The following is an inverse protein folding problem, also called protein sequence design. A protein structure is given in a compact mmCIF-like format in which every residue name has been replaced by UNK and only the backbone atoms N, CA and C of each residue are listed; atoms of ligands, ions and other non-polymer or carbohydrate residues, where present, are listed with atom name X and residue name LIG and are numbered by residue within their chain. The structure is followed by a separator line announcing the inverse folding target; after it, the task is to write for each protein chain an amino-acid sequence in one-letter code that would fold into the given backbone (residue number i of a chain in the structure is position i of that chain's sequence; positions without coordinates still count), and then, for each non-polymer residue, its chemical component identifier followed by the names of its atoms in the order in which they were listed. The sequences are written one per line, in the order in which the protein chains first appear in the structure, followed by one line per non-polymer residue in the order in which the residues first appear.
data_IF_259706682106
#
_entry.id   IF_259706682106
#
_cell.length_a   1.000
_cell.length_b   1.000
_cell.length_c   1.000
_cell.angle_alpha   90.00
_cell.angle_beta   90.00
_cell.angle_gamma   90.00
#
_symmetry.space_group_name_H-M   'P 1'
#
loop_
_entity.id
_entity.type
_entity.pdbx_description
1 polymer ?
#
# COMPACT_ATOMS: atom_id res chain seq x y z
N UNK A 1 18.81 26.76 22.58
CA UNK A 1 18.76 27.41 21.64
C UNK A 1 17.57 27.34 20.63
N UNK A 2 16.86 28.95 20.06
CA UNK A 2 15.92 28.77 19.24
C UNK A 2 16.17 28.42 18.47
N UNK A 3 15.55 27.58 17.18
CA UNK A 3 15.94 27.28 16.24
C UNK A 3 16.24 28.12 14.85
N UNK A 4 16.67 28.67 14.07
CA UNK A 4 16.21 29.61 13.56
C UNK A 4 15.43 29.36 11.96
N UNK A 5 14.74 28.11 11.87
CA UNK A 5 14.07 27.24 11.08
C UNK A 5 13.32 25.92 11.61
N UNK A 6 12.13 26.07 12.00
CA UNK A 6 11.82 24.47 11.97
C UNK A 6 12.03 23.35 11.56
N UNK A 7 13.01 22.15 12.00
CA UNK A 7 13.65 21.12 11.99
C UNK A 7 11.93 20.34 11.35
N UNK A 8 12.26 19.23 10.51
CA UNK A 8 11.68 18.05 9.75
C UNK A 8 11.31 17.60 11.58
N UNK A 9 9.44 16.88 11.38
CA UNK A 9 9.41 16.45 12.23
C UNK A 9 9.35 15.02 12.82
N UNK A 10 9.90 15.12 13.85
CA UNK A 10 10.34 13.40 14.43
C UNK A 10 9.22 12.38 13.79
N UNK A 11 7.91 12.48 13.18
CA UNK A 11 7.08 11.76 13.34
C UNK A 11 6.17 11.99 12.25
N UNK A 12 4.96 11.62 11.75
CA UNK A 12 3.89 12.33 11.08
C UNK A 12 2.61 12.94 12.34
N UNK A 13 1.94 13.71 11.57
CA UNK A 13 1.36 14.69 12.70
C UNK A 13 0.05 13.98 12.94
N UNK A 14 -0.38 13.19 12.37
CA UNK A 14 -1.82 11.91 12.42
C UNK A 14 -0.85 10.88 13.66
N UNK A 15 -0.10 10.52 13.49
CA UNK A 15 0.78 9.47 14.17
C UNK A 15 1.00 10.40 15.71
N UNK A 16 1.10 11.51 15.77
CA UNK A 16 1.31 12.61 16.83
C UNK A 16 0.32 12.95 17.66
N UNK A 17 -1.02 13.05 16.92
CA UNK A 17 -2.47 13.47 17.40
C UNK A 17 -3.15 12.36 17.99
N UNK A 18 -2.58 10.77 17.65
CA UNK A 18 -2.92 9.31 18.23
C UNK A 18 -2.40 9.63 19.47
N UNK A 19 -0.99 10.04 19.57
CA UNK A 19 -0.55 9.94 20.83
C UNK A 19 -0.98 11.20 22.03
N UNK A 20 -1.35 12.15 21.26
CA UNK A 20 -1.50 13.12 22.29
C UNK A 20 -3.29 13.22 23.05
N UNK A 21 -4.60 12.43 22.14
CA UNK A 21 -5.32 11.65 22.18
C UNK A 21 -5.20 10.46 23.45
N UNK A 22 -4.27 9.79 23.64
CA UNK A 22 -4.00 9.10 24.40
C UNK A 22 -3.84 10.14 25.42
N UNK A 23 -2.82 10.91 25.86
CA UNK A 23 -2.81 11.90 27.12
C UNK A 23 -3.99 12.42 26.98
N UNK A 24 -4.72 12.68 26.32
CA UNK A 24 -6.31 13.69 27.26
C UNK A 24 -7.13 12.35 27.53
N UNK A 25 -7.28 11.61 27.44
CA UNK A 25 -7.38 10.34 28.36
C UNK A 25 -6.95 10.33 29.01
N UNK A 26 -5.83 9.59 29.57
CA UNK A 26 -5.16 9.31 30.99
C UNK A 26 -5.28 10.71 31.74
N UNK A 27 -5.55 11.56 31.28
CA UNK A 27 -5.78 12.80 32.42
C UNK A 27 -7.21 13.08 32.30
N UNK A 28 -8.04 12.31 31.45
CA UNK A 28 -9.60 12.54 32.01
C UNK A 28 -10.13 13.88 31.34
N UNK A 29 -9.60 13.90 30.11
CA UNK A 29 -9.65 15.59 29.44
C UNK A 29 -10.82 15.46 27.92
N UNK A 30 -11.75 14.19 28.68
CA UNK A 30 -12.92 14.05 27.10
C UNK A 30 -14.32 14.24 28.42
N UNK A 31 -15.12 14.24 27.48
CA UNK A 31 -16.37 15.02 27.59
C UNK A 31 -16.53 16.25 27.97
N UNK A 32 -17.64 16.98 28.60
CA UNK A 32 -17.84 18.68 28.44
C UNK A 32 -17.47 19.02 30.18
N UNK A 33 -16.61 17.87 30.28
CA UNK A 33 -16.05 18.34 31.74
C UNK A 33 -14.53 19.17 31.46
N UNK A 34 -14.47 19.13 30.49
CA UNK A 34 -13.05 20.27 30.24
C UNK A 34 -13.57 21.10 28.65
N UNK A 35 -13.75 22.39 29.16
CA UNK A 35 -13.71 23.05 28.18
C UNK A 35 -13.06 23.43 26.75
N UNK A 36 -13.34 23.53 25.82
CA UNK A 36 -12.76 23.73 24.71
C UNK A 36 -11.29 24.57 24.68
N UNK A 37 -11.46 25.71 25.28
CA UNK A 37 -10.29 26.61 25.56
C UNK A 37 -9.20 25.89 26.66
N UNK A 38 -9.40 24.97 27.36
CA UNK A 38 -8.62 24.05 27.94
C UNK A 38 -7.66 23.60 27.09
N UNK A 39 -8.62 22.49 26.28
CA UNK A 39 -8.48 21.52 25.18
C UNK A 39 -7.11 21.88 24.06
N UNK A 40 -7.69 23.22 23.38
CA UNK A 40 -6.98 24.12 22.75
C UNK A 40 -5.51 24.40 23.34
N UNK A 41 -5.80 25.11 24.58
CA UNK A 41 -4.32 25.44 25.10
C UNK A 41 -3.39 24.00 25.75
N UNK A 42 -3.69 22.80 25.88
CA UNK A 42 -3.04 21.91 26.25
C UNK A 42 -2.45 21.97 24.98
N UNK A 43 -2.95 21.18 23.50
CA UNK A 43 -3.06 21.00 22.60
C UNK A 43 -1.40 21.55 22.26
N UNK A 44 -1.68 23.27 22.63
CA UNK A 44 -0.58 24.00 21.66
C UNK A 44 0.65 24.08 22.54
N UNK A 45 0.23 24.06 23.85
CA UNK A 45 1.45 23.63 24.94
C UNK A 45 1.93 22.24 24.49
N UNK A 46 1.37 21.28 24.03
CA UNK A 46 2.01 19.54 24.01
C UNK A 46 2.56 19.86 22.54
N UNK A 47 2.43 20.46 21.73
CA UNK A 47 3.18 20.85 20.71
C UNK A 47 4.66 21.16 20.64
N UNK A 48 4.98 21.94 21.62
CA UNK A 48 6.51 22.74 22.02
C UNK A 48 6.42 23.83 20.97
N UNK A 49 7.44 24.63 21.62
CA UNK A 49 8.12 25.52 20.53
C UNK A 49 7.67 25.77 19.35
N UNK A 50 8.60 24.56 18.60
CA UNK A 50 8.54 24.42 16.95
C UNK A 50 7.27 24.24 16.57
N UNK A 51 6.25 23.34 17.17
CA UNK A 51 5.11 23.41 16.41
C UNK A 51 3.83 24.92 17.47
N UNK A 52 4.31 25.82 18.14
CA UNK A 52 3.38 26.59 18.83
C UNK A 52 3.82 27.67 17.43
N UNK A 53 5.15 27.84 17.59
CA UNK A 53 5.62 29.08 15.91
C UNK A 53 5.23 28.59 14.70
N UNK A 54 4.84 27.32 13.97
CA UNK A 54 4.06 27.27 13.28
C UNK A 54 2.71 27.46 13.00
N UNK A 55 2.04 27.05 14.68
CA UNK A 55 0.84 27.19 14.73
C UNK A 55 0.28 28.83 14.27
N UNK A 56 0.80 29.63 15.33
CA UNK A 56 0.93 30.88 15.17
C UNK A 56 0.70 31.54 13.82
N UNK A 57 1.63 31.05 12.81
CA UNK A 57 1.69 31.67 11.57
C UNK A 57 0.10 30.99 10.30
N UNK A 58 -0.33 30.42 10.92
CA UNK A 58 -1.53 29.53 10.23
C UNK A 58 -2.62 30.46 10.18
N UNK A 59 -3.36 30.76 9.08
CA UNK A 59 -4.62 31.46 8.97
C UNK A 59 -5.84 30.76 9.65
N UNK A 60 -6.56 31.20 10.01
CA UNK A 60 -7.98 30.48 10.31
C UNK A 60 -7.95 29.48 11.52
N UNK A 61 -7.33 29.71 12.44
CA UNK A 61 -6.71 28.95 13.65
C UNK A 61 -8.10 28.71 14.45
N UNK A 62 -9.20 29.90 14.44
CA UNK A 62 -10.48 29.90 15.36
C UNK A 62 -10.17 29.49 16.32
N UNK A 63 -10.91 29.22 17.95
CA UNK A 63 -11.09 29.84 18.88
C UNK A 63 -11.21 27.99 19.59
N UNK A 64 -11.63 27.36 19.25
CA UNK A 64 -11.92 26.07 19.25
C UNK A 64 -10.74 24.97 19.18
N UNK A 65 -10.86 24.16 19.97
CA UNK A 65 -9.76 22.64 19.82
C UNK A 65 -10.01 22.00 18.25
N UNK A 66 -11.02 21.91 18.09
CA UNK A 66 -11.16 20.94 16.63
C UNK A 66 -10.93 22.42 15.74
N UNK A 67 -11.00 23.32 15.83
CA UNK A 67 -10.47 24.47 15.01
C UNK A 67 -9.08 24.23 14.64
N UNK A 68 -8.43 24.69 15.97
CA UNK A 68 -7.01 24.48 16.15
C UNK A 68 -6.52 23.26 15.62
N UNK A 69 -6.96 21.69 15.67
CA UNK A 69 -6.17 21.05 15.43
C UNK A 69 -6.39 20.77 13.48
N UNK A 70 -7.91 21.40 13.30
CA UNK A 70 -7.36 21.13 11.26
C UNK A 70 -6.82 21.84 10.90
N UNK A 71 -6.27 23.19 11.29
CA UNK A 71 -5.56 24.21 10.83
C UNK A 71 -4.19 23.70 11.23
N UNK A 72 -3.66 23.00 11.92
CA UNK A 72 -2.66 22.30 11.96
C UNK A 72 -2.64 20.86 10.70
N UNK A 73 -3.70 19.74 11.37
CA UNK A 73 -3.64 19.03 10.03
C UNK A 73 -3.65 19.26 8.65
N UNK A 74 -4.22 20.82 8.21
CA UNK A 74 -4.14 21.16 6.98
C UNK A 74 -2.43 21.61 6.55
N UNK A 75 -2.03 22.39 7.70
CA UNK A 75 -0.78 22.36 7.58
C UNK A 75 0.78 21.23 7.22
N UNK A 76 0.47 19.97 8.25
CA UNK A 76 1.19 19.26 7.77
C UNK A 76 0.35 18.19 6.93
N UNK A 77 -0.43 17.87 6.32
CA UNK A 77 -0.81 17.24 5.34
C UNK A 77 -0.03 17.63 3.87
N UNK A 78 0.30 16.46 3.38
CA UNK A 78 1.14 17.23 1.64
C UNK A 78 -0.05 17.63 1.37
N UNK A 79 0.10 18.77 0.80
CA UNK A 79 -0.68 19.30 -0.95
C UNK A 79 -0.60 17.94 -1.79
N UNK A 80 -0.87 17.35 -2.10
CA UNK A 80 -1.40 16.52 -2.83
C UNK A 80 -1.30 17.29 -3.77
N UNK A 81 -0.64 17.39 -4.99
CA UNK A 81 -0.53 18.24 -6.26
C UNK A 81 -1.81 17.18 -7.35
N UNK A 82 -3.10 17.69 -7.09
CA UNK A 82 -4.37 17.22 -7.90
C UNK A 82 -4.22 16.95 -9.66
N UNK A 83 -2.82 17.01 -10.00
CA UNK A 83 -2.56 16.51 -11.18
C UNK A 83 -1.25 15.65 -11.39
N UNK A 84 -0.27 15.90 -9.90
CA UNK A 84 1.28 14.47 -10.09
C UNK A 84 0.46 13.52 -9.64
N UNK A 85 -0.38 13.11 -8.63
CA UNK A 85 -0.75 12.08 -8.00
C UNK A 85 -1.86 11.18 -9.34
N UNK A 86 -2.87 11.85 -9.86
CA UNK A 86 -3.55 10.80 -10.98
C UNK A 86 -2.83 10.34 -12.12
N UNK A 87 -1.46 11.71 -12.55
CA UNK A 87 -1.06 11.51 -13.79
C UNK A 87 0.06 10.38 -12.82
N UNK A 88 1.02 10.11 -12.11
CA UNK A 88 1.67 8.97 -11.44
C UNK A 88 0.94 7.98 -11.32
N UNK A 89 -0.17 7.68 -11.35
CA UNK A 89 -1.17 6.16 -11.16
C UNK A 89 -1.54 6.17 -12.51
N UNK A 90 -1.66 7.37 -13.63
CA UNK A 90 -1.92 6.69 -15.40
C UNK A 90 -0.17 6.53 -15.51
N UNK A 91 0.71 7.10 -15.27
CA UNK A 91 2.22 6.49 -15.48
C UNK A 91 2.39 5.40 -15.07
N UNK A 92 1.29 4.34 -13.94
CA UNK A 92 2.50 3.57 -13.30
C UNK A 92 2.04 1.91 -14.15
N UNK A 93 2.96 1.62 -14.11
CA UNK A 93 3.08 0.38 -15.09
C UNK A 93 3.32 -0.98 -14.48
N UNK A 94 3.11 -2.04 -14.59
CA UNK A 94 4.21 -3.35 -13.61
C UNK A 94 5.62 -3.52 -14.38
N UNK A 95 6.99 -3.21 -13.39
CA UNK A 95 8.00 -3.75 -13.58
C UNK A 95 8.14 -5.06 -13.84
N UNK A 96 9.43 -5.25 -14.87
CA UNK A 96 9.97 -6.59 -14.91
C UNK A 96 10.31 -7.64 -14.15
N UNK A 97 10.36 -7.29 -12.53
CA UNK A 97 10.13 -7.97 -11.77
C UNK A 97 9.70 -8.03 -10.46
N UNK A 98 8.61 -7.34 -10.72
CA UNK A 98 7.57 -7.06 -10.07
C UNK A 98 6.19 -8.20 -10.01
N UNK A 99 6.08 -8.67 -9.14
CA UNK A 99 4.93 -9.70 -9.16
C UNK A 99 3.61 -8.92 -8.93
N UNK A 100 2.69 -9.53 -9.74
CA UNK A 100 1.21 -9.01 -10.19
C UNK A 100 0.66 -8.45 -8.39
N UNK A 101 1.14 -9.09 -7.51
CA UNK A 101 0.10 -9.23 -6.20
C UNK A 101 0.87 -7.26 -5.52
N UNK A 102 2.70 -7.43 -5.91
CA UNK A 102 3.04 -6.21 -5.67
C UNK A 102 2.55 -4.88 -6.60
N UNK A 103 2.29 -5.32 -8.02
CA UNK A 103 1.64 -3.92 -8.68
C UNK A 103 0.53 -3.51 -8.69
N UNK A 104 -0.34 -4.26 -8.35
CA UNK A 104 -1.90 -4.19 -7.63
C UNK A 104 -1.59 -3.31 -6.01
N UNK A 105 -0.85 -3.89 -5.35
CA UNK A 105 -0.85 -2.90 -4.16
C UNK A 105 -0.27 -1.62 -3.93
N UNK A 106 0.82 -1.52 -5.27
CA UNK A 106 1.20 -0.28 -5.37
C UNK A 106 0.04 1.05 -6.18
N UNK A 107 -1.01 0.30 -6.82
CA UNK A 107 -1.85 0.77 -7.65
C UNK A 107 -3.11 1.27 -7.08
N UNK A 108 -3.16 0.29 -6.23
CA UNK A 108 -4.51 0.88 -4.97
C UNK A 108 -4.48 1.53 -3.72
N UNK A 109 -3.42 1.82 -3.81
CA UNK A 109 -3.07 2.79 -2.18
C UNK A 109 -3.78 4.23 -2.02
N UNK A 110 -4.78 4.25 -2.96
CA UNK A 110 -5.00 5.97 -2.19
C UNK A 110 -6.97 5.97 -2.52
N UNK A 111 -7.36 6.63 -1.48
CA UNK A 111 -8.90 6.58 -1.04
C UNK A 111 -10.00 6.80 -2.18
N UNK A 112 -9.55 7.52 -3.01
CA UNK A 112 -10.45 8.02 -4.40
C UNK A 112 -10.52 7.32 -5.60
N UNK A 113 -9.86 6.17 -5.77
CA UNK A 113 -9.89 5.15 -7.14
C UNK A 113 -10.85 4.11 -6.74
N UNK A 114 -11.91 4.07 -8.10
CA UNK A 114 -13.23 3.29 -8.20
C UNK A 114 -12.48 2.56 -8.39
N UNK A 115 -13.08 0.98 -8.41
CA UNK A 115 -12.34 -0.57 -8.65
C UNK A 115 -12.30 -0.43 -10.35
N UNK A 116 -13.37 0.23 -11.08
CA UNK A 116 -13.07 0.16 -12.31
C UNK A 116 -11.77 0.81 -12.90
N UNK A 117 -11.71 2.07 -12.37
CA UNK A 117 -10.23 2.63 -12.90
C UNK A 117 -8.68 1.77 -12.65
N UNK A 118 -9.30 1.09 -11.19
CA UNK A 118 -8.13 0.10 -10.87
C UNK A 118 -8.00 -0.93 -11.99
N UNK A 119 -9.02 -1.47 -12.53
CA UNK A 119 -9.29 -2.16 -13.64
C UNK A 119 -8.54 -2.02 -14.77
N UNK A 120 -9.10 -1.09 -15.19
CA UNK A 120 -8.66 0.01 -16.53
C UNK A 120 -6.62 -0.27 -16.39
N UNK A 121 -6.26 0.63 -15.17
CA UNK A 121 -4.67 0.45 -15.17
C UNK A 121 -3.81 -0.49 -14.51
N UNK A 122 -4.72 -1.69 -14.46
CA UNK A 122 -3.84 -3.03 -14.66
C UNK A 122 -4.19 -3.37 -16.18
N UNK A 123 -5.54 -3.20 -16.67
CA UNK A 123 -5.62 -4.17 -18.13
C UNK A 123 -4.59 -3.15 -19.05
N UNK A 124 -4.42 -1.80 -18.58
CA UNK A 124 -3.68 -1.43 -19.29
C UNK A 124 -1.76 -1.49 -19.47
N UNK A 125 -1.41 -1.75 -18.38
CA UNK A 125 -0.04 -1.29 -17.97
C UNK A 125 0.49 -2.87 -17.33
N UNK A 126 -0.34 -4.15 -17.79
CA UNK A 126 0.20 -5.53 -16.95
C UNK A 126 1.68 -5.60 -18.38
N UNK A 127 2.21 -6.22 -17.34
CA UNK A 127 3.90 -6.65 -18.83
C UNK A 127 3.36 -7.95 -19.15
N UNK A 128 2.19 -8.88 -18.87
CA UNK A 128 1.96 -10.11 -19.54
C UNK A 128 0.72 -9.86 -20.85
N UNK A 129 1.19 -10.36 -21.57
CA UNK A 129 0.10 -9.66 -22.76
C UNK A 129 -0.97 -11.02 -22.47
N UNK A 130 -0.41 -12.40 -22.30
CA UNK A 130 -1.68 -13.00 -22.60
C UNK A 130 -2.64 -12.72 -21.07
N UNK A 131 -2.28 -12.60 -20.19
CA UNK A 131 -2.57 -12.63 -19.15
C UNK A 131 -3.94 -11.20 -19.70
N UNK A 132 -3.21 -10.15 -19.76
CA UNK A 132 -4.39 -9.21 -20.42
C UNK A 132 -5.25 -9.70 -21.73
N UNK A 133 -5.08 -10.34 -22.73
CA UNK A 133 -6.10 -10.61 -23.68
C UNK A 133 -6.78 -11.35 -22.93
N UNK A 134 -6.65 -12.53 -21.83
CA UNK A 134 -7.43 -13.26 -20.69
C UNK A 134 -8.41 -12.77 -20.37
N UNK A 135 -8.26 -11.45 -19.45
CA UNK A 135 -9.04 -10.44 -18.35
C UNK A 135 -9.96 -9.50 -20.00
N UNK A 136 -9.50 -9.85 -21.16
CA UNK A 136 -10.67 -8.62 -22.08
C UNK A 136 -11.42 -10.04 -22.47
N UNK A 137 -11.52 -11.32 -22.37
CA UNK A 137 -12.34 -12.18 -22.55
C UNK A 137 -13.76 -12.24 -21.86
N UNK A 138 -12.97 -11.84 -20.38
CA UNK A 138 -14.22 -11.34 -19.17
C UNK A 138 -15.36 -10.73 -19.59
N UNK A 139 -16.62 -10.87 -19.54
CA UNK A 139 -17.54 -10.88 -19.86
C UNK A 139 -18.57 -9.72 -18.56
N UNK A 140 -17.89 -10.01 -17.77
CA UNK A 140 -18.53 -9.14 -16.60
C UNK A 140 -17.00 -9.07 -15.41
N UNK A 141 -15.98 -8.17 -15.78
CA UNK A 141 -14.63 -8.25 -15.12
C UNK A 141 -14.67 -7.49 -14.14
N UNK A 142 -14.75 -7.48 -12.95
CA UNK A 142 -14.42 -7.18 -11.62
C UNK A 142 -13.08 -6.70 -11.08
N UNK A 143 -12.83 -5.74 -10.35
CA UNK A 143 -11.46 -5.90 -9.60
C UNK A 143 -10.98 -7.26 -9.22
N UNK A 144 -11.84 -7.74 -8.53
CA UNK A 144 -11.07 -9.38 -7.56
C UNK A 144 -11.15 -10.42 -8.54
N UNK A 145 -11.98 -10.12 -9.63
CA UNK A 145 -11.87 -11.46 -10.40
C UNK A 145 -10.61 -11.21 -11.25
N UNK A 146 -10.03 -10.00 -12.06
CA UNK A 146 -9.19 -9.49 -12.72
C UNK A 146 -7.82 -10.38 -11.73
N UNK A 147 -8.06 -9.75 -10.18
CA UNK A 147 -6.66 -9.65 -9.42
C UNK A 147 -6.36 -11.30 -9.01
N UNK A 148 -7.43 -12.18 -9.33
CA UNK A 148 -7.62 -13.36 -9.37
C UNK A 148 -7.31 -14.33 -10.14
N UNK A 149 -7.62 -13.93 -11.23
CA UNK A 149 -7.02 -14.72 -12.78
C UNK A 149 -5.75 -14.44 -12.94
N UNK A 150 -5.63 -13.10 -13.03
CA UNK A 150 -3.64 -12.81 -13.34
C UNK A 150 -3.08 -13.79 -12.33
N UNK A 151 -3.60 -13.41 -10.89
CA UNK A 151 -2.22 -14.56 -9.93
C UNK A 151 -2.27 -15.78 -10.51
N UNK A 152 -3.37 -16.49 -10.88
CA UNK A 152 -3.92 -18.26 -11.08
C UNK A 152 -2.55 -18.14 -12.31
N UNK A 153 -2.61 -16.90 -13.26
CA UNK A 153 -1.96 -16.97 -14.73
C UNK A 153 -0.07 -17.04 -13.97
N UNK A 154 -0.38 -16.26 -13.74
CA UNK A 154 1.12 -15.97 -12.67
C UNK A 154 1.88 -17.14 -12.12
N UNK A 155 1.35 -17.82 -11.55
CA UNK A 155 1.52 -19.00 -10.55
C UNK A 155 1.68 -20.14 -11.99
N UNK A 156 0.27 -20.07 -13.12
CA UNK A 156 0.40 -21.12 -13.88
C UNK A 156 2.49 -21.38 -14.70
N UNK A 157 2.28 -19.88 -15.15
CA UNK A 157 3.61 -19.50 -16.15
C UNK A 157 5.09 -19.44 -15.20
N UNK A 158 4.68 -19.54 -13.96
CA UNK A 158 6.08 -20.03 -12.79
C UNK A 158 6.44 -21.57 -13.35
N UNK A 159 5.00 -22.16 -12.84
CA UNK A 159 5.26 -23.83 -12.99
C UNK A 159 5.84 -24.42 -14.21
N UNK A 160 4.98 -23.52 -15.38
CA UNK A 160 5.80 -23.85 -17.07
C UNK A 160 6.90 -23.55 -16.92
N UNK A 161 7.50 -22.49 -16.60
CA UNK A 161 8.87 -22.12 -17.23
C UNK A 161 10.11 -23.05 -16.88
N UNK A 162 9.60 -23.94 -15.84
CA UNK A 162 11.03 -24.84 -15.91
C UNK A 162 10.88 -26.48 -17.39
N UNK A 163 9.15 -26.24 -17.36
CA UNK A 163 8.98 -27.47 -18.63
C UNK A 163 9.26 -26.60 -19.91
N UNK A 164 9.46 -25.27 -20.33
CA UNK A 164 9.76 -24.89 -21.80
C UNK A 164 11.56 -24.92 -21.35
N UNK A 165 12.01 -24.61 -20.53
CA UNK A 165 13.36 -24.41 -20.64
C UNK A 165 14.04 -26.13 -21.15
N UNK A 166 13.49 -26.69 -20.22
CA UNK A 166 13.76 -28.35 -20.96
C UNK A 166 13.20 -28.85 -22.14
N UNK A 167 12.00 -28.35 -22.93
CA UNK A 167 11.73 -28.69 -24.65
C UNK A 167 12.61 -27.39 -24.98
N UNK A 168 13.54 -26.23 -25.03
CA UNK A 168 14.30 -25.70 -26.14
C UNK A 168 15.59 -25.87 -25.88
N UNK A 169 16.21 -27.00 -24.83
CA UNK A 169 17.36 -27.30 -25.45
C UNK A 169 17.66 -28.47 -26.08
N UNK A 170 18.68 -27.24 -27.14
CA UNK A 170 19.36 -28.19 -28.55
C UNK A 170 19.44 -29.71 -27.81
N UNK A 171 19.32 -31.07 -28.68
CA UNK A 171 18.91 -32.24 -28.30
C UNK A 171 19.97 -32.83 -27.66
N UNK A 172 20.54 -33.04 -26.27
CA UNK A 172 20.79 -33.26 -25.63
C UNK A 172 20.67 -34.82 -25.50
N UNK A 173 21.62 -35.99 -25.47
CA UNK A 173 20.66 -37.33 -25.41
C UNK A 173 20.09 -37.55 -24.50
N UNK A 174 19.03 -39.01 -24.54
CA UNK A 174 18.09 -39.38 -23.25
C UNK A 174 18.68 -39.06 -21.81
N UNK A 175 20.00 -39.72 -21.45
CA UNK A 175 20.69 -40.06 -20.29
C UNK A 175 20.99 -38.12 -20.02
N UNK A 176 21.11 -37.44 -20.92
CA UNK A 176 21.58 -35.80 -20.30
C UNK A 176 20.05 -35.20 -19.82
N UNK A 177 18.86 -35.50 -20.28
CA UNK A 177 17.58 -34.89 -20.21
C UNK A 177 17.03 -35.60 -18.98
N UNK A 178 17.83 -36.79 -18.42
CA UNK A 178 17.15 -37.68 -17.31
C UNK A 178 17.74 -36.87 -16.08
N UNK A 179 19.26 -37.01 -16.28
CA UNK A 179 20.36 -36.33 -15.39
C UNK A 179 19.57 -35.34 -14.88
N UNK A 180 19.64 -34.17 -15.92
CA UNK A 180 18.82 -33.02 -15.57
C UNK A 180 17.82 -32.40 -14.93
N UNK A 181 16.63 -33.41 -15.15
CA UNK A 181 14.97 -33.49 -14.63
C UNK A 181 15.21 -34.28 -13.20
N UNK A 182 16.30 -35.19 -13.07
CA UNK A 182 16.51 -35.05 -11.64
C UNK A 182 17.19 -34.13 -10.87
N UNK A 183 18.66 -33.88 -11.36
CA UNK A 183 18.63 -32.53 -10.28
C UNK A 183 17.88 -31.50 -10.29
N UNK A 184 17.08 -30.77 -11.03
CA UNK A 184 15.97 -29.89 -11.13
C UNK A 184 14.48 -30.54 -10.31
N UNK A 185 14.33 -31.85 -10.09
CA UNK A 185 13.30 -31.94 -9.38
C UNK A 185 14.02 -32.05 -7.64
N UNK A 186 15.01 -32.49 -7.25
CA UNK A 186 15.84 -32.16 -5.97
C UNK A 186 15.73 -30.48 -5.70
N UNK A 187 16.20 -29.83 -6.86
CA UNK A 187 16.73 -28.58 -6.10
C UNK A 187 15.24 -27.19 -6.40
N UNK A 188 14.25 -28.24 -7.17
CA UNK A 188 12.96 -27.24 -7.30
C UNK A 188 11.86 -27.57 -6.50
N UNK A 189 12.02 -29.07 -5.93
CA UNK A 189 10.81 -29.28 -4.97
C UNK A 189 9.94 -29.07 -4.55
N UNK A 190 8.79 -28.57 -4.73
CA UNK A 190 7.55 -27.34 -4.15
C UNK A 190 7.36 -28.23 -2.89
N UNK A 191 7.64 -27.22 -1.89
CA UNK A 191 7.13 -27.74 0.03
C UNK A 191 6.23 -29.10 -0.26
N UNK A 192 5.95 -30.26 0.16
CA UNK A 192 4.84 -31.02 -0.10
C UNK A 192 3.65 -29.90 0.68
N UNK A 193 2.96 -30.15 0.03
CA UNK A 193 1.31 -29.24 0.97
C UNK A 193 1.32 -30.23 2.13
N UNK A 194 1.45 -30.00 3.33
CA UNK A 194 0.62 -30.40 4.48
C UNK A 194 -0.53 -30.57 4.64
N UNK A 195 -0.90 -31.89 4.29
CA UNK A 195 -2.09 -32.12 4.38
C UNK A 195 -2.67 -31.72 5.75
N UNK A 196 -3.62 -30.52 5.42
CA UNK A 196 -4.70 -29.87 6.49
C UNK A 196 -5.50 -30.85 7.17
N UNK A 197 -4.62 -31.83 8.16
CA UNK A 197 -5.92 -32.76 8.89
C UNK A 197 -6.57 -31.67 9.40
N UNK A 198 -8.18 -32.02 9.16
CA UNK A 198 -8.93 -31.54 9.87
C UNK A 198 -8.94 -31.37 11.07
N UNK A 199 -9.01 -30.32 11.80
CA UNK A 199 -9.66 -30.63 13.16
C UNK A 199 -10.68 -29.61 13.41
N UNK A 200 -11.77 -29.55 12.99
CA UNK A 200 -12.94 -29.30 13.67
C UNK A 200 -12.77 -29.28 15.30
N UNK A 201 -13.08 -28.71 15.74
CA UNK A 201 -13.54 -28.29 17.29
C UNK A 201 -13.64 -26.87 17.38
N UNK A 202 -14.95 -26.89 17.99
CA UNK A 202 -16.06 -25.24 18.50
C UNK A 202 -14.99 -24.23 18.95
#
# INVERSE_FOLDING_TARGET
MFLPCPGESAMPFDMWLRVFNNYLLVINATGDAWPDIHKRATLLHCLGTEGQQIFYTLPHTGDTYASAVSAIEKHFTPKVNVVVEPYAFRKRAQFPHETIAQYVQASCGFEDKSDDMICDQLLEHFLSDSIRERLLLESDLTLDTAITLAAQMEAAADQQAPLKVLLQMPSAGPVIKGVILLMYLILFRPPLRKKKIIQVCY
#
